data_IF_177480445842
#
_entry.id   IF_177480445842
#
_cell.length_a   1.000
_cell.length_b   1.000
_cell.length_c   1.000
_cell.angle_alpha   90.00
_cell.angle_beta   90.00
_cell.angle_gamma   90.00
#
_symmetry.space_group_name_H-M   'P 1'
#
loop_
_entity.id
_entity.type
_entity.pdbx_description
1 polymer ?
#
# COMPACT_ATOMS: atom_id res chain seq x y z
N UNK A 1 9.73 -50.08 -35.72
CA UNK A 1 9.94 -49.13 -35.52
C UNK A 1 9.15 -47.71 -35.75
N UNK A 2 8.58 -47.42 -34.27
CA UNK A 2 7.82 -46.27 -34.55
C UNK A 2 8.64 -44.97 -33.91
N UNK A 3 8.52 -43.65 -34.28
CA UNK A 3 9.67 -42.78 -33.57
C UNK A 3 8.72 -41.76 -32.90
N UNK A 4 7.88 -42.26 -33.00
CA UNK A 4 6.81 -41.50 -32.13
C UNK A 4 7.02 -41.07 -30.10
N UNK A 5 7.23 -41.98 -30.01
CA UNK A 5 7.79 -42.39 -28.17
C UNK A 5 8.80 -41.57 -27.75
N UNK A 6 9.84 -41.13 -28.42
CA UNK A 6 10.83 -40.20 -28.30
C UNK A 6 10.78 -38.62 -28.35
N UNK A 7 9.57 -38.36 -28.71
CA UNK A 7 8.87 -36.74 -29.10
C UNK A 7 8.44 -36.55 -27.88
N UNK A 8 7.61 -37.34 -27.65
CA UNK A 8 6.74 -36.83 -25.69
C UNK A 8 7.40 -36.54 -24.56
N UNK A 9 8.49 -36.31 -24.23
CA UNK A 9 9.23 -35.79 -23.53
C UNK A 9 9.70 -34.09 -23.35
N UNK A 10 9.51 -33.75 -24.66
CA UNK A 10 9.92 -32.34 -24.79
C UNK A 10 8.59 -31.27 -25.03
N UNK A 11 7.02 -32.26 -24.94
CA UNK A 11 6.05 -31.93 -25.20
C UNK A 11 5.49 -30.82 -23.58
N UNK A 12 5.55 -32.27 -22.90
CA UNK A 12 5.21 -31.53 -21.31
C UNK A 12 6.32 -30.47 -20.96
N UNK A 13 7.89 -30.36 -21.00
CA UNK A 13 8.24 -29.46 -20.54
C UNK A 13 7.86 -28.12 -21.55
N UNK A 14 7.70 -27.82 -22.26
CA UNK A 14 6.96 -26.72 -23.05
C UNK A 14 5.34 -26.29 -22.59
N UNK A 15 4.81 -27.24 -22.01
CA UNK A 15 3.82 -26.69 -21.52
C UNK A 15 3.62 -26.55 -20.14
N UNK A 16 4.54 -27.18 -19.22
CA UNK A 16 4.92 -26.45 -18.16
C UNK A 16 5.79 -24.81 -18.33
N UNK A 17 6.78 -24.77 -19.04
CA UNK A 17 7.32 -23.43 -19.28
C UNK A 17 6.25 -22.24 -19.56
N UNK A 18 5.38 -23.05 -20.43
CA UNK A 18 4.28 -22.05 -21.04
C UNK A 18 3.14 -21.40 -19.84
N UNK A 19 3.28 -22.62 -18.72
CA UNK A 19 2.36 -22.57 -17.43
C UNK A 19 3.24 -22.04 -16.50
N UNK A 20 3.95 -21.81 -16.07
CA UNK A 20 5.05 -20.97 -15.30
C UNK A 20 4.99 -19.49 -15.90
N UNK A 21 5.58 -19.15 -17.06
CA UNK A 21 5.56 -18.23 -17.98
C UNK A 21 3.87 -17.47 -17.63
N UNK A 22 2.59 -17.90 -17.67
CA UNK A 22 1.55 -17.74 -17.36
C UNK A 22 1.50 -17.38 -15.73
N UNK A 23 1.66 -17.92 -15.19
CA UNK A 23 1.40 -17.34 -13.48
C UNK A 23 2.36 -16.29 -13.13
N UNK A 24 3.44 -16.36 -13.75
CA UNK A 24 4.22 -14.91 -13.50
C UNK A 24 3.61 -13.51 -14.11
N UNK A 25 2.88 -13.56 -15.22
CA UNK A 25 1.78 -12.10 -15.72
C UNK A 25 1.19 -12.42 -14.85
N UNK A 26 0.31 -13.16 -14.09
CA UNK A 26 -0.77 -13.26 -13.15
C UNK A 26 -0.05 -12.12 -11.77
N UNK A 27 0.85 -12.40 -11.51
CA UNK A 27 1.44 -12.41 -10.51
C UNK A 27 2.02 -11.30 -10.06
N UNK A 28 2.10 -9.90 -11.32
CA UNK A 28 2.63 -9.05 -11.06
C UNK A 28 1.54 -7.81 -11.29
N UNK A 29 0.88 -7.56 -9.64
CA UNK A 29 -0.05 -6.55 -9.21
C UNK A 29 0.32 -6.86 -8.20
N UNK A 30 1.40 -6.40 -7.08
CA UNK A 30 1.57 -6.04 -5.97
C UNK A 30 1.91 -4.63 -5.83
N UNK A 31 1.13 -3.94 -6.18
CA UNK A 31 1.27 -2.35 -5.66
C UNK A 31 1.08 -2.37 -3.84
N UNK A 32 2.18 -2.60 -3.90
CA UNK A 32 2.61 -2.33 -2.15
C UNK A 32 2.67 -1.01 -2.14
N UNK A 33 2.14 0.13 -1.94
CA UNK A 33 2.37 1.65 -2.28
C UNK A 33 2.49 1.96 -0.66
N UNK A 34 3.58 1.51 -0.02
CA UNK A 34 3.51 2.10 1.54
C UNK A 34 4.33 3.53 1.65
N UNK A 35 4.65 3.60 0.47
CA UNK A 35 5.64 4.66 0.53
C UNK A 35 4.53 5.96 -0.18
N UNK A 36 4.05 6.03 -0.86
CA UNK A 36 3.37 6.62 -1.87
C UNK A 36 1.56 7.19 -0.60
N UNK A 37 1.03 6.67 -0.20
CA UNK A 37 0.03 6.24 0.87
C UNK A 37 0.31 7.33 1.87
N UNK A 38 1.29 7.58 2.16
CA UNK A 38 2.43 8.67 3.40
C UNK A 38 2.16 9.73 2.99
N UNK A 39 2.51 10.47 1.80
CA UNK A 39 2.86 11.35 1.47
C UNK A 39 0.97 11.83 0.68
N UNK A 40 0.41 11.13 -0.20
CA UNK A 40 -1.04 11.49 0.20
C UNK A 40 -1.87 11.73 1.81
N UNK A 41 -1.52 11.11 2.29
CA UNK A 41 -2.23 11.13 3.61
C UNK A 41 -1.91 12.75 4.46
N UNK A 42 -0.28 12.71 4.53
CA UNK A 42 -0.17 14.26 4.99
C UNK A 42 -0.63 15.16 4.22
N UNK A 43 -0.91 15.11 3.15
CA UNK A 43 -1.65 15.98 2.26
C UNK A 43 -3.04 16.27 2.37
N UNK A 44 -3.74 14.72 2.19
CA UNK A 44 -5.19 15.12 2.58
C UNK A 44 -5.63 15.76 4.56
N UNK A 45 -4.21 15.59 5.50
CA UNK A 45 -4.91 15.56 7.04
C UNK A 45 -4.49 17.29 6.88
N UNK A 46 -3.66 17.51 6.40
CA UNK A 46 -3.33 19.09 6.45
C UNK A 46 -4.33 19.85 5.84
N UNK A 47 -5.21 19.49 4.44
CA UNK A 47 -6.61 20.07 3.82
C UNK A 47 -7.87 19.94 4.83
N UNK A 48 -7.38 18.66 5.69
CA UNK A 48 -8.67 18.44 7.08
C UNK A 48 -8.30 19.29 7.85
N UNK A 49 -7.18 19.53 8.38
CA UNK A 49 -7.04 20.86 9.08
C UNK A 49 -7.67 21.77 8.87
N UNK A 50 -7.24 22.12 7.20
CA UNK A 50 -7.85 23.91 7.19
C UNK A 50 -9.20 24.00 6.23
N UNK A 51 -9.71 22.94 6.75
CA UNK A 51 -11.10 22.67 6.45
C UNK A 51 -11.95 22.86 7.83
N UNK A 52 -11.29 22.90 9.01
CA UNK A 52 -11.73 22.60 10.10
C UNK A 52 -11.84 24.28 10.64
N UNK A 53 -12.57 25.16 11.18
CA UNK A 53 -12.90 26.31 11.44
C UNK A 53 -12.43 27.05 12.87
N UNK A 54 -12.68 25.74 13.91
CA UNK A 54 -12.65 26.42 14.58
C UNK A 54 -12.08 24.99 15.80
N UNK A 55 -11.27 25.31 16.39
CA UNK A 55 -10.38 23.99 17.37
C UNK A 55 -9.88 24.38 18.63
N UNK A 56 -11.42 24.57 19.48
CA UNK A 56 -10.73 24.58 20.78
C UNK A 56 -10.23 24.23 21.69
N UNK A 57 -9.44 23.11 20.86
CA UNK A 57 -8.56 22.69 22.08
C UNK A 57 -7.39 22.46 21.34
N UNK A 58 -6.79 23.43 20.02
CA UNK A 58 -5.92 23.03 20.04
C UNK A 58 -4.99 22.46 19.18
N UNK A 59 -5.56 21.39 19.32
CA UNK A 59 -5.31 19.76 19.14
C UNK A 59 -4.49 19.58 17.43
N UNK A 60 -4.74 20.52 16.65
CA UNK A 60 -4.82 20.48 15.13
C UNK A 60 -3.37 21.93 15.15
N UNK A 61 -2.82 22.57 15.96
CA UNK A 61 -2.49 23.36 15.66
C UNK A 61 -0.62 22.81 16.08
N UNK A 62 -0.41 21.56 16.40
CA UNK A 62 0.60 20.70 16.53
C UNK A 62 0.89 20.00 14.92
N UNK A 63 -0.02 19.93 14.23
CA UNK A 63 -0.08 19.28 12.91
C UNK A 63 0.76 20.04 11.70
N UNK A 64 2.17 19.93 11.87
CA UNK A 64 3.31 20.30 10.96
C UNK A 64 3.52 19.88 9.92
N UNK A 65 3.28 20.63 8.85
CA UNK A 65 4.24 19.36 7.76
C UNK A 65 5.85 18.83 7.70
N UNK A 66 6.59 19.50 8.66
CA UNK A 66 8.30 18.98 8.88
C UNK A 66 7.89 18.30 9.98
N UNK A 67 7.24 17.39 10.32
CA UNK A 67 7.01 16.26 11.38
C UNK A 67 5.48 15.20 10.43
N UNK A 68 6.39 14.17 10.71
CA UNK A 68 5.51 12.71 10.53
C UNK A 68 3.90 12.46 11.22
N UNK A 69 3.14 12.40 10.28
CA UNK A 69 1.52 13.03 10.75
C UNK A 69 1.35 11.44 11.97
N UNK A 70 1.98 10.52 12.06
CA UNK A 70 1.92 9.53 13.11
C UNK A 70 2.48 10.18 14.58
N UNK A 71 3.09 11.07 14.51
CA UNK A 71 3.49 11.46 15.71
C UNK A 71 2.31 13.19 16.11
N UNK A 72 1.58 13.11 15.69
CA UNK A 72 0.61 14.48 15.71
C UNK A 72 -0.33 13.44 16.84
N UNK A 73 -0.61 14.25 17.56
CA UNK A 73 -1.91 14.57 18.75
C UNK A 73 -3.23 13.92 17.95
N UNK A 74 -3.99 13.21 18.26
CA UNK A 74 -5.18 12.47 17.82
C UNK A 74 -4.77 11.84 16.53
N UNK A 75 -3.47 11.36 15.95
CA UNK A 75 -3.55 10.66 15.11
C UNK A 75 -2.84 9.16 15.65
N UNK A 76 -3.76 8.12 15.33
CA UNK A 76 -3.60 6.39 15.26
C UNK A 76 -2.92 5.98 13.97
N UNK A 77 -1.74 5.75 14.19
CA UNK A 77 -0.95 4.71 12.80
C UNK A 77 -1.26 3.46 12.94
N UNK A 78 -0.99 2.59 11.92
CA UNK A 78 -0.40 1.13 12.10
C UNK A 78 0.60 0.92 12.57
N UNK A 79 1.29 0.27 13.26
CA UNK A 79 2.13 -0.64 13.36
C UNK A 79 3.17 -1.14 12.39
N UNK A 80 2.34 -1.46 11.65
CA UNK A 80 3.01 -2.27 10.49
C UNK A 80 3.31 -1.70 9.33
N UNK A 81 2.87 -0.78 9.13
CA UNK A 81 2.24 0.48 7.99
C UNK A 81 2.59 1.42 7.79
N UNK A 82 2.76 2.33 8.92
CA UNK A 82 3.07 3.68 9.54
C UNK A 82 1.53 4.27 8.47
N UNK A 83 0.46 3.80 8.30
CA UNK A 83 -0.42 4.26 7.63
C UNK A 83 -1.74 4.56 8.54
N UNK A 84 -1.80 6.27 8.22
CA UNK A 84 -3.09 6.59 8.76
C UNK A 84 -4.44 5.69 9.09
N UNK A 85 -4.90 5.61 10.34
CA UNK A 85 -5.78 4.14 10.49
C UNK A 85 -7.08 5.01 11.23
N UNK A 86 -6.70 5.99 11.68
CA UNK A 86 -7.73 6.69 13.08
C UNK A 86 -7.62 7.82 13.48
N UNK A 87 -8.35 8.98 13.33
CA UNK A 87 -8.70 10.25 14.33
C UNK A 87 -9.14 9.86 15.64
N UNK A 88 -8.41 10.37 16.45
CA UNK A 88 -8.51 10.47 17.83
C UNK A 88 -8.81 11.59 18.43
N UNK A 89 -10.16 12.51 18.38
CA UNK A 89 -10.10 13.52 18.92
C UNK A 89 -11.13 13.81 20.38
N UNK A 90 -10.30 14.25 21.45
CA UNK A 90 -11.10 14.30 22.41
C UNK A 90 -12.31 15.28 22.78
N UNK A 91 -13.96 14.53 22.86
CA UNK A 91 -14.93 15.45 23.22
C UNK A 91 -14.94 16.55 24.05
#
# INVERSE_FOLDING_TARGET
MKPYIFMLPMSWYVYLHLFTLALMWFATNRNVTTAQGNQTDHFALLQFKQSISSDPYGILDSWNASTHFCKWPGIVCSPKHQRFTKLKLPG
#
